data_IF_398342995045
#
_entry.id   IF_398342995045
#
_cell.length_a   1.000
_cell.length_b   1.000
_cell.length_c   1.000
_cell.angle_alpha   90.00
_cell.angle_beta   90.00
_cell.angle_gamma   90.00
#
_symmetry.space_group_name_H-M   'P 1'
#
loop_
_entity.id
_entity.type
_entity.pdbx_description
1 polymer ?
#
# COMPACT_ATOMS: atom_id res chain seq x y z
N UNK A 1 15.36 5.21 2.86
CA UNK A 1 15.08 6.88 2.82
C UNK A 1 13.94 7.41 3.87
N UNK A 2 14.58 8.55 4.48
CA UNK A 2 12.75 9.27 5.02
C UNK A 2 13.06 10.92 4.39
N UNK A 3 11.73 11.20 4.25
CA UNK A 3 11.05 12.28 4.23
C UNK A 3 9.32 13.16 4.44
N UNK A 4 9.72 14.34 4.55
CA UNK A 4 7.95 14.94 4.98
C UNK A 4 7.73 16.09 4.08
N UNK A 5 6.84 15.97 3.60
CA UNK A 5 6.36 17.03 2.85
C UNK A 5 4.78 17.82 3.37
N UNK A 6 4.72 18.88 3.43
CA UNK A 6 3.37 19.60 3.98
C UNK A 6 2.80 19.28 5.30
N UNK A 7 2.45 19.73 6.24
CA UNK A 7 1.86 19.93 7.99
C UNK A 7 0.48 19.78 7.82
N UNK A 8 -0.06 19.53 9.36
CA UNK A 8 -1.11 19.18 9.52
C UNK A 8 -2.18 18.45 9.76
N UNK A 9 -2.79 17.86 8.87
CA UNK A 9 -3.79 16.89 8.71
C UNK A 9 -4.65 16.44 7.00
N UNK A 10 -4.99 15.91 6.45
CA UNK A 10 -4.68 14.52 6.96
C UNK A 10 -3.58 14.09 6.70
N UNK A 11 -2.93 13.05 7.34
CA UNK A 11 -1.49 12.26 7.67
C UNK A 11 -1.42 11.36 7.15
N UNK A 12 -0.81 11.18 5.48
CA UNK A 12 -0.14 10.37 5.44
C UNK A 12 1.01 9.64 5.35
N UNK A 13 1.16 8.10 5.13
CA UNK A 13 2.47 7.32 5.20
C UNK A 13 2.72 6.61 4.33
N UNK A 14 3.40 6.85 3.27
CA UNK A 14 3.82 5.79 2.06
C UNK A 14 4.62 5.68 2.23
N UNK A 15 5.02 3.66 2.27
CA UNK A 15 6.79 3.22 2.81
C UNK A 15 6.90 2.12 1.61
N UNK A 16 7.73 1.54 1.78
CA UNK A 16 8.25 0.63 0.75
C UNK A 16 10.05 -0.28 1.22
N UNK A 17 10.57 -1.31 0.66
CA UNK A 17 11.69 -1.97 1.07
C UNK A 17 10.97 -2.64 2.00
N UNK A 18 10.03 -3.14 2.42
CA UNK A 18 10.01 -3.92 3.94
C UNK A 18 10.42 -4.89 3.73
N UNK A 19 11.03 -5.53 2.89
CA UNK A 19 11.48 -6.99 2.59
C UNK A 19 13.03 -6.87 1.80
N UNK A 20 13.99 -7.67 1.67
CA UNK A 20 15.05 -7.98 1.36
C UNK A 20 15.41 -6.67 0.25
N UNK A 21 15.49 -7.48 -0.96
CA UNK A 21 15.87 -6.11 -2.03
C UNK A 21 14.69 -4.87 -2.56
N UNK A 22 13.84 -5.48 -2.19
CA UNK A 22 12.40 -4.30 -2.89
C UNK A 22 13.05 -2.97 -2.86
N UNK A 23 13.83 -2.44 -2.10
CA UNK A 23 14.00 -1.37 -1.94
C UNK A 23 14.74 -0.68 -3.10
N UNK A 24 15.46 -1.64 -3.70
CA UNK A 24 16.26 -1.07 -5.26
C UNK A 24 15.01 -0.42 -6.22
N UNK A 25 13.71 -1.40 -5.97
CA UNK A 25 12.89 -0.61 -6.83
C UNK A 25 11.78 0.06 -6.35
N UNK A 26 11.68 -0.42 -4.79
CA UNK A 26 10.96 0.80 -4.10
C UNK A 26 11.24 2.32 -3.61
N UNK A 27 12.39 2.21 -2.82
CA UNK A 27 13.09 3.49 -3.04
C UNK A 27 13.06 4.70 -4.51
N UNK A 28 13.05 3.65 -5.36
CA UNK A 28 13.59 5.02 -6.75
C UNK A 28 11.88 5.24 -7.01
N UNK A 29 10.61 4.69 -6.96
CA UNK A 29 9.73 4.74 -6.85
C UNK A 29 9.09 6.25 -5.47
N UNK A 30 9.72 6.25 -4.27
CA UNK A 30 9.49 6.95 -3.83
C UNK A 30 10.43 8.34 -3.70
N UNK A 31 11.35 7.97 -4.39
CA UNK A 31 12.30 9.44 -4.74
C UNK A 31 11.13 9.79 -6.18
N UNK A 32 11.16 9.20 -7.24
CA UNK A 32 10.22 9.98 -8.36
C UNK A 32 9.15 10.28 -7.76
N UNK A 33 8.38 10.09 -7.23
CA UNK A 33 7.20 10.51 -5.98
C UNK A 33 7.58 11.54 -5.62
N UNK A 34 8.63 11.72 -4.72
CA UNK A 34 8.96 13.24 -3.84
C UNK A 34 8.95 13.49 -4.55
N UNK A 35 9.78 13.95 -5.66
CA UNK A 35 10.46 15.50 -6.92
C UNK A 35 9.39 15.34 -7.17
N UNK A 36 7.88 14.52 -7.58
CA UNK A 36 6.52 15.92 -8.37
C UNK A 36 5.80 15.71 -7.07
N UNK A 37 5.79 15.92 -5.87
CA UNK A 37 5.38 16.68 -4.62
C UNK A 37 5.71 17.71 -3.98
N UNK A 38 7.18 18.03 -4.37
CA UNK A 38 7.76 18.82 -3.77
C UNK A 38 7.64 20.19 -4.17
N UNK A 39 7.32 20.87 -3.28
CA UNK A 39 6.89 22.46 -3.80
C UNK A 39 5.32 22.41 -4.13
N UNK A 40 4.91 21.50 -4.00
CA UNK A 40 2.96 21.37 -3.97
C UNK A 40 2.30 21.92 -2.85
N UNK A 41 1.66 22.40 -3.50
CA UNK A 41 0.53 22.92 -2.12
C UNK A 41 -0.60 21.66 -2.23
N UNK A 42 -0.41 20.85 -1.00
CA UNK A 42 -1.09 19.87 -0.94
C UNK A 42 -1.35 19.94 0.43
N UNK A 43 -2.84 19.61 0.45
CA UNK A 43 -3.45 19.25 2.14
C UNK A 43 -3.03 18.61 3.21
N UNK A 44 -2.80 18.90 4.00
CA UNK A 44 -2.05 18.39 5.22
C UNK A 44 -0.70 17.41 5.10
N UNK A 45 -0.15 16.44 5.68
CA UNK A 45 1.07 15.84 5.65
C UNK A 45 1.64 14.68 4.76
N UNK A 46 2.64 14.82 4.34
CA UNK A 46 3.02 13.67 3.30
C UNK A 46 4.71 13.17 4.39
N UNK A 47 4.45 11.77 4.32
CA UNK A 47 5.74 11.08 5.23
C UNK A 47 5.88 9.50 4.28
N UNK A 48 7.60 9.99 3.55
CA UNK A 48 8.30 8.75 3.18
C UNK A 48 9.05 8.24 3.48
N UNK A 49 8.99 6.95 3.81
CA UNK A 49 9.80 5.69 4.20
C UNK A 49 9.89 4.53 3.71
N UNK A 50 11.46 4.76 3.07
CA UNK A 50 11.93 3.26 2.14
C UNK A 50 13.29 2.76 3.46
N UNK A 51 12.65 1.83 3.84
CA UNK A 51 13.15 0.62 4.67
C UNK A 51 14.40 0.39 3.88
N UNK A 52 15.63 -0.20 4.19
CA UNK A 52 16.71 -0.91 3.27
C UNK A 52 16.78 -2.36 4.59
N UNK A 53 16.94 -3.40 3.52
CA UNK A 53 17.00 -5.21 4.45
C UNK A 53 18.04 -5.72 3.74
N UNK A 54 18.83 -5.01 3.16
CA UNK A 54 20.08 -5.82 2.64
C UNK A 54 20.84 -7.10 3.44
N UNK A 55 20.32 -7.51 4.93
CA UNK A 55 20.60 -8.67 5.06
C UNK A 55 19.54 -9.30 6.10
N UNK A 56 19.16 -10.56 6.21
CA UNK A 56 17.69 -10.82 6.53
C UNK A 56 16.83 -11.97 5.83
N UNK A 57 16.49 -12.89 6.77
CA UNK A 57 15.66 -13.96 6.17
C UNK A 57 14.47 -13.21 5.59
N UNK A 58 14.00 -13.66 4.35
CA UNK A 58 12.67 -12.49 3.88
C UNK A 58 11.28 -13.20 5.03
N UNK A 59 10.54 -12.65 5.91
CA UNK A 59 9.57 -12.81 6.92
C UNK A 59 8.29 -11.29 5.96
N UNK A 60 7.19 -12.79 5.61
CA UNK A 60 6.00 -12.04 5.52
C UNK A 60 5.21 -11.06 6.13
N UNK A 61 5.06 -9.96 5.49
CA UNK A 61 3.79 -9.29 6.15
C UNK A 61 2.67 -9.67 6.64
N UNK A 62 2.45 -11.02 6.19
CA UNK A 62 1.16 -11.70 6.58
C UNK A 62 1.71 -12.88 7.58
N UNK A 63 2.66 -12.58 8.85
CA UNK A 63 2.79 -13.64 9.70
C UNK A 63 3.69 -12.27 11.07
N UNK A 64 3.15 -13.01 11.80
CA UNK A 64 3.21 -12.09 13.41
C UNK A 64 4.52 -11.21 13.93
N UNK A 65 5.38 -12.73 13.02
CA UNK A 65 7.06 -12.25 13.84
C UNK A 65 7.57 -11.49 12.61
N UNK A 66 7.54 -10.73 11.62
CA UNK A 66 7.62 -9.64 10.89
C UNK A 66 7.73 -8.43 11.42
N UNK A 67 6.78 -8.64 12.51
CA UNK A 67 6.36 -7.21 13.36
C UNK A 67 7.73 -7.07 14.86
N UNK A 68 7.66 -8.44 14.71
CA UNK A 68 9.03 -8.25 15.92
C UNK A 68 10.48 -8.07 15.25
N UNK A 69 10.62 -7.92 14.19
CA UNK A 69 12.01 -7.61 13.03
C UNK A 69 11.76 -6.23 13.56
N UNK A 70 13.50 -5.78 13.03
CA UNK A 70 13.83 -4.35 13.46
C UNK A 70 12.93 -3.42 12.41
N UNK A 71 12.57 -3.75 11.77
CA UNK A 71 11.90 -3.36 10.31
C UNK A 71 10.52 -3.04 10.80
N UNK A 72 9.74 -4.52 11.51
CA UNK A 72 8.65 -4.40 12.13
C UNK A 72 8.23 -3.54 13.04
N UNK A 73 9.01 -3.58 13.81
CA UNK A 73 9.48 -2.76 15.05
C UNK A 73 9.36 -0.66 14.57
N UNK A 74 10.17 -0.61 14.04
CA UNK A 74 10.65 0.88 13.44
C UNK A 74 8.98 1.21 12.31
N UNK A 75 8.39 -0.04 11.63
CA UNK A 75 7.03 0.58 11.06
C UNK A 75 6.07 0.91 11.87
N UNK A 76 6.11 0.10 12.45
CA UNK A 76 5.00 0.03 14.17
C UNK A 76 5.00 1.37 14.76
N UNK A 77 6.14 1.84 15.14
CA UNK A 77 6.72 2.61 15.80
C UNK A 77 6.40 4.36 14.96
N UNK A 78 6.66 4.24 13.80
CA UNK A 78 5.98 5.05 12.63
C UNK A 78 4.65 5.36 12.63
N UNK A 79 4.07 4.29 12.49
CA UNK A 79 2.44 4.35 12.36
C UNK A 79 1.86 5.05 13.92
N UNK A 80 2.54 4.03 15.34
CA UNK A 80 1.96 4.67 16.52
C UNK A 80 2.21 6.17 16.76
N UNK A 81 3.12 6.75 16.35
CA UNK A 81 3.91 8.08 16.51
C UNK A 81 3.22 9.05 15.34
N UNK A 82 2.86 8.81 14.08
CA UNK A 82 2.35 9.73 13.51
C UNK A 82 0.67 9.42 13.57
N UNK A 83 0.03 8.52 13.54
CA UNK A 83 -1.07 8.17 13.32
C UNK A 83 -1.75 8.69 11.87
N UNK A 84 -1.34 8.25 11.16
CA UNK A 84 -1.67 8.27 9.58
C UNK A 84 -2.80 7.77 9.52
N UNK A 85 -4.17 8.60 8.80
CA UNK A 85 -5.14 8.15 8.13
C UNK A 85 -5.37 7.29 6.72
N UNK A 86 -3.98 7.76 5.94
CA UNK A 86 -4.23 7.21 4.97
C UNK A 86 -2.64 6.83 4.79
N UNK A 87 -2.47 5.59 4.54
CA UNK A 87 -1.10 4.46 4.58
C UNK A 87 -1.23 3.70 2.54
N UNK A 88 0.06 3.82 2.32
CA UNK A 88 0.50 3.13 1.08
C UNK A 88 1.57 2.25 1.49
N UNK A 89 1.62 1.32 1.35
CA UNK A 89 2.50 -0.13 1.18
C UNK A 89 3.09 -0.53 -0.24
N UNK A 90 4.53 0.26 -0.27
CA UNK A 90 5.18 -0.23 -1.58
C UNK A 90 5.92 -1.53 -1.75
N UNK A 91 5.87 -2.54 -2.35
CA UNK A 91 6.61 -3.51 -2.31
C UNK A 91 6.57 -3.86 -3.73
N UNK A 92 7.61 -4.96 -4.30
CA UNK A 92 7.88 -5.34 -5.84
C UNK A 92 8.17 -6.71 -5.85
N UNK A 93 7.83 -7.64 -6.75
CA UNK A 93 7.73 -9.06 -6.79
C UNK A 93 7.93 -9.51 -8.62
N UNK A 94 8.38 -10.75 -8.20
CA UNK A 94 8.50 -11.76 -9.30
C UNK A 94 7.87 -12.34 -9.65
N UNK A 95 6.92 -12.94 -8.44
CA UNK A 95 5.79 -14.20 -9.07
C UNK A 95 4.80 -13.18 -9.05
N UNK A 96 4.16 -13.05 -10.31
CA UNK A 96 2.61 -12.25 -10.54
C UNK A 96 1.82 -13.90 -10.61
N UNK A 97 2.10 -14.66 -10.74
CA UNK A 97 0.97 -16.01 -10.63
C UNK A 97 0.85 -16.13 -9.33
N UNK A 98 1.35 -16.48 -8.10
CA UNK A 98 1.41 -16.28 -6.81
C UNK A 98 0.47 -15.18 -6.39
N UNK A 99 1.11 -13.90 -6.38
CA UNK A 99 -0.18 -13.30 -5.92
C UNK A 99 -1.46 -12.86 -6.68
N UNK A 100 -1.47 -12.77 -7.97
CA UNK A 100 -2.99 -13.02 -8.45
C UNK A 100 -3.42 -14.10 -8.63
N UNK A 101 -3.46 -15.35 -8.10
CA UNK A 101 -3.72 -17.03 -7.95
C UNK A 101 -5.25 -16.86 -7.03
N UNK A 102 -6.11 -17.28 -7.97
CA UNK A 102 -7.50 -17.53 -7.24
C UNK A 102 -7.48 -18.13 -5.84
N UNK A 103 -7.06 -19.33 -5.49
CA UNK A 103 -6.74 -20.11 -4.74
C UNK A 103 -5.89 -19.04 -3.28
N UNK A 104 -5.08 -18.05 -3.82
CA UNK A 104 -4.53 -17.36 -2.41
C UNK A 104 -5.49 -17.57 -1.69
N UNK A 105 -6.52 -17.16 -1.28
CA UNK A 105 -7.31 -17.13 -0.29
C UNK A 105 -7.56 -18.32 0.56
N UNK A 106 -7.36 -19.54 -0.17
CA UNK A 106 -6.72 -21.12 0.35
C UNK A 106 -5.20 -21.40 0.97
N UNK A 107 -4.92 -20.77 0.27
CA UNK A 107 -3.17 -21.01 0.39
C UNK A 107 -2.01 -20.24 1.28
N UNK A 108 -2.72 -18.49 1.04
CA UNK A 108 -2.51 -17.72 2.40
C UNK A 108 -2.98 -17.13 2.74
N UNK A 109 -4.15 -17.75 2.79
CA UNK A 109 -5.48 -16.67 4.12
C UNK A 109 -5.71 -15.69 3.88
N UNK A 110 -5.40 -15.09 2.37
CA UNK A 110 -5.87 -13.85 1.99
C UNK A 110 -6.71 -13.68 0.71
N UNK A 111 -7.37 -12.32 0.08
CA UNK A 111 -6.95 -12.44 -1.56
C UNK A 111 -6.38 -12.57 -2.24
N UNK A 112 -6.81 -12.80 -3.59
CA UNK A 112 -5.60 -12.07 -5.05
C UNK A 112 -5.85 -11.20 -4.95
N UNK A 113 -4.47 -10.42 -4.93
CA UNK A 113 -4.40 -9.01 -5.65
C UNK A 113 -4.76 -9.27 -7.00
N UNK A 114 -5.36 -7.60 -7.46
CA UNK A 114 -6.31 -7.20 -8.51
C UNK A 114 -5.05 -5.95 -9.08
N UNK A 115 -5.04 -6.74 -10.49
CA UNK A 115 -3.95 -5.93 -11.92
C UNK A 115 -5.07 -5.16 -11.86
N UNK A 116 -4.52 -3.74 -12.10
CA UNK A 116 -4.30 -1.95 -12.17
C UNK A 116 -4.22 -1.92 -13.63
N UNK A 117 -3.73 -2.98 -14.28
CA UNK A 117 -3.10 -2.66 -15.56
C UNK A 117 -1.42 -2.58 -15.44
N UNK A 118 -0.74 -3.34 -16.40
CA UNK A 118 0.67 -3.33 -16.58
C UNK A 118 1.30 -4.21 -15.71
N UNK A 119 0.79 -5.07 -14.74
CA UNK A 119 1.22 -5.98 -13.52
C UNK A 119 1.28 -5.20 -12.51
N UNK A 120 0.38 -3.77 -12.32
CA UNK A 120 0.97 -2.89 -11.28
C UNK A 120 -0.98 -3.75 -10.09
N UNK A 121 -0.26 -4.83 -9.11
CA UNK A 121 -0.96 -5.23 -8.20
C UNK A 121 -1.13 -4.72 -7.47
N UNK A 122 -2.69 -4.79 -6.56
CA UNK A 122 -2.94 -3.79 -5.14
C UNK A 122 -3.97 -4.71 -4.64
N UNK A 123 -3.79 -3.85 -3.01
CA UNK A 123 -5.10 -4.74 -2.27
C UNK A 123 -4.99 -3.54 -0.93
N UNK A 124 -5.76 -4.34 -0.11
CA UNK A 124 -4.96 -3.95 1.47
C UNK A 124 -4.43 -4.27 1.75
N UNK A 125 -3.45 -3.60 3.00
CA UNK A 125 -2.25 -4.62 3.39
C UNK A 125 -2.85 -5.60 4.50
N UNK A 126 -1.53 -6.18 4.75
CA UNK A 126 -1.91 -6.95 5.81
C UNK A 126 -2.69 -7.40 6.63
N UNK A 127 -3.53 -8.40 7.16
CA UNK A 127 -4.86 -8.33 8.07
C UNK A 127 -3.91 -7.62 9.78
N UNK A 128 -2.82 -8.13 10.00
CA UNK A 128 -2.19 -8.09 11.01
C UNK A 128 -1.95 -6.46 11.12
N UNK A 129 -1.39 -5.95 9.99
CA UNK A 129 -0.98 -4.73 9.78
C UNK A 129 -2.39 -3.61 10.30
N UNK A 130 -3.46 -4.15 9.66
CA UNK A 130 -4.49 -3.48 9.39
C UNK A 130 -5.36 -2.89 10.67
N UNK A 131 -4.85 -4.07 11.85
CA UNK A 131 -5.48 -3.98 12.86
C UNK A 131 -4.83 -2.40 13.66
N UNK A 132 -3.80 -2.26 13.18
CA UNK A 132 -3.41 -0.72 14.10
C UNK A 132 -3.79 0.29 13.34
N UNK A 133 -4.55 0.11 12.58
CA UNK A 133 -5.74 1.45 11.93
C UNK A 133 -7.48 1.18 12.31
N UNK A 134 -7.90 2.51 12.16
CA UNK A 134 -9.07 2.81 12.69
C UNK A 134 -10.31 1.98 11.47
N UNK A 135 -11.33 2.14 11.17
CA UNK A 135 -12.14 1.14 10.79
C UNK A 135 -12.10 2.21 9.61
N UNK A 136 -12.07 3.56 9.56
CA UNK A 136 -12.46 4.29 8.49
C UNK A 136 -11.17 4.69 7.97
N UNK A 137 -9.42 4.59 8.18
CA UNK A 137 -8.54 4.89 7.54
C UNK A 137 -7.90 4.15 5.93
N UNK A 138 -8.06 4.66 5.60
CA UNK A 138 -7.12 3.97 4.25
C UNK A 138 -6.10 3.26 4.09
N UNK A 139 -5.86 1.87 3.94
CA UNK A 139 -4.54 1.69 4.13
C UNK A 139 -4.41 0.46 3.04
N UNK A 140 -3.88 0.74 2.18
CA UNK A 140 -3.60 0.34 0.67
C UNK A 140 -2.16 -0.26 0.27
N UNK A 141 -2.19 -1.07 -0.27
CA UNK A 141 -0.93 -2.21 -1.06
C UNK A 141 -0.95 -1.99 -2.40
N UNK A 142 0.45 -1.44 -3.15
CA UNK A 142 0.57 -1.81 -4.30
C UNK A 142 1.64 -2.60 -4.54
N UNK A 143 2.21 -3.58 -5.39
CA UNK A 143 3.31 -4.69 -6.04
C UNK A 143 3.39 -4.67 -6.95
N UNK A 144 4.56 -3.78 -7.28
CA UNK A 144 4.81 -3.88 -8.87
C UNK A 144 6.53 -4.81 -8.89
N UNK A 145 6.39 -4.69 -10.43
CA UNK A 145 7.58 -5.97 -10.90
C UNK A 145 9.08 -5.57 -10.95
N UNK A 146 9.99 -6.77 -10.32
CA UNK A 146 10.86 -6.14 -9.90
C UNK A 146 11.98 -5.42 -11.08
N UNK A 147 12.77 -4.22 -10.48
CA UNK A 147 13.13 -3.94 -11.58
C UNK A 147 12.61 -2.96 -12.56
N UNK A 148 11.32 -2.64 -12.85
CA UNK A 148 10.19 -1.94 -13.07
C UNK A 148 10.72 -0.68 -13.61
N UNK A 149 10.91 0.26 -14.83
CA UNK A 149 11.67 1.46 -15.17
C UNK A 149 11.13 2.22 -15.33
N UNK A 150 9.32 1.81 -15.38
CA UNK A 150 8.12 2.60 -15.89
C UNK A 150 7.44 3.17 -14.77
N UNK A 151 7.62 3.87 -13.98
CA UNK A 151 7.13 4.05 -12.74
C UNK A 151 5.64 4.91 -12.67
N UNK A 152 5.83 5.68 -14.16
CA UNK A 152 4.56 6.65 -14.01
C UNK A 152 2.87 6.19 -13.89
N UNK A 153 2.78 5.01 -14.03
CA UNK A 153 1.28 5.00 -14.13
C UNK A 153 1.25 4.63 -12.18
N UNK A 154 2.11 3.98 -11.57
CA UNK A 154 2.06 3.86 -10.28
C UNK A 154 2.03 4.91 -9.17
N UNK A 155 2.99 6.06 -9.94
CA UNK A 155 3.18 7.27 -9.64
C UNK A 155 1.84 7.92 -9.25
N UNK A 156 1.18 8.16 -10.66
CA UNK A 156 -0.15 8.76 -10.90
C UNK A 156 -1.43 8.50 -9.97
N UNK A 157 -0.82 6.91 -9.39
CA UNK A 157 -2.08 6.10 -8.02
C UNK A 157 -1.66 6.94 -7.22
N UNK A 158 -0.12 7.24 -6.66
CA UNK A 158 0.21 8.10 -5.52
C UNK A 158 -0.22 9.13 -5.32
N UNK A 159 -0.17 9.57 -6.75
CA UNK A 159 -0.92 11.17 -6.48
C UNK A 159 -2.16 11.10 -6.33
N UNK A 160 -3.13 10.64 -7.29
CA UNK A 160 -4.54 9.84 -6.41
C UNK A 160 -4.81 9.93 -5.16
N UNK A 161 -4.01 8.79 -4.03
CA UNK A 161 -3.42 8.76 -2.55
C UNK A 161 -3.44 9.69 -2.16
N UNK A 162 -2.61 10.33 -2.55
CA UNK A 162 -1.84 12.20 -1.89
C UNK A 162 -3.27 12.95 -2.00
N UNK A 163 -3.46 12.71 -2.68
CA UNK A 163 -4.44 14.20 -3.17
C UNK A 163 -5.50 14.39 -2.44
N UNK A 164 -6.09 13.01 -2.26
CA UNK A 164 -7.52 12.99 -1.16
C UNK A 164 -7.01 12.82 0.04
N UNK A 165 -8.09 13.43 0.84
CA UNK A 165 -8.16 13.64 2.01
C UNK A 165 -8.71 12.65 2.88
N UNK A 166 -9.48 11.75 2.38
CA UNK A 166 -10.27 10.42 2.68
C UNK A 166 -10.54 9.58 2.07
N UNK A 167 -10.45 7.98 2.62
CA UNK A 167 -10.76 6.84 1.96
C UNK A 167 -11.78 7.13 0.76
N UNK A 168 -12.88 7.90 1.15
CA UNK A 168 -13.94 7.99 -0.25
C UNK A 168 -13.71 8.69 -1.10
N UNK A 169 -13.10 9.73 -1.34
CA UNK A 169 -12.48 10.67 -2.15
C UNK A 169 -11.11 9.65 -3.01
N UNK A 170 -10.48 9.11 -2.42
CA UNK A 170 -9.39 8.29 -2.77
C UNK A 170 -9.73 6.98 -3.85
N UNK A 171 -11.13 6.14 -3.09
CA UNK A 171 -11.68 5.12 -3.67
C UNK A 171 -12.49 6.02 -4.83
N UNK A 172 -13.32 6.91 -4.42
CA UNK A 172 -13.88 7.54 -5.83
C UNK A 172 -12.82 7.94 -7.15
N UNK A 173 -11.68 8.55 -6.73
CA UNK A 173 -10.80 8.68 -7.84
C UNK A 173 -10.31 8.00 -8.44
N UNK A 174 -9.61 6.64 -7.78
CA UNK A 174 -9.02 5.28 -8.11
C UNK A 174 -10.39 4.56 -8.66
N UNK A 175 -11.74 4.76 -8.53
CA UNK A 175 -12.75 4.01 -9.49
C UNK A 175 -12.98 4.58 -10.72
N UNK A 176 -12.98 5.93 -10.68
CA UNK A 176 -13.10 7.05 -11.98
C UNK A 176 -11.67 6.66 -13.06
N UNK A 177 -10.62 6.06 -12.41
CA UNK A 177 -9.69 5.43 -13.82
C UNK A 177 -9.80 3.86 -13.43
N UNK A 178 -10.08 3.37 -12.35
CA UNK A 178 -10.03 1.63 -12.60
C UNK A 178 -11.30 1.38 -12.20
N UNK A 179 -12.78 1.41 -13.07
CA UNK A 179 -13.54 0.77 -12.43
C UNK A 179 -14.25 -0.51 -11.94
N UNK A 180 -13.73 -1.40 -12.50
CA UNK A 180 -13.96 -3.15 -12.28
C UNK A 180 -13.03 -3.24 -11.46
N UNK A 181 -11.60 -3.03 -11.12
CA UNK A 181 -10.50 -3.73 -10.69
C UNK A 181 -11.10 -2.88 -9.07
N UNK A 182 -11.30 -1.73 -9.03
CA UNK A 182 -11.50 -0.88 -7.42
C UNK A 182 -13.41 -1.91 -7.05
N UNK A 183 -14.05 -2.25 -7.99
CA UNK A 183 -14.85 -2.80 -7.46
C UNK A 183 -14.57 -4.58 -7.34
N UNK A 184 -13.72 -5.08 -7.64
CA UNK A 184 -12.98 -6.31 -7.14
C UNK A 184 -12.58 -6.31 -5.65
N UNK A 185 -11.45 -5.04 -5.83
CA UNK A 185 -10.91 -4.85 -4.49
C UNK A 185 -11.89 -4.65 -3.32
N UNK A 186 -13.05 -3.86 -3.66
CA UNK A 186 -14.12 -3.66 -2.86
C UNK A 186 -14.62 -5.39 -2.32
N UNK A 187 -15.04 -5.89 -3.16
CA UNK A 187 -15.67 -7.42 -3.08
C UNK A 187 -14.88 -8.33 -1.94
N UNK A 188 -13.38 -8.44 -2.52
CA UNK A 188 -12.57 -8.99 -2.03
C UNK A 188 -12.44 -8.63 -0.45
N UNK A 189 -12.30 -7.23 -0.28
CA UNK A 189 -12.65 -6.62 1.02
C UNK A 189 -13.56 -7.22 1.83
N UNK A 190 -15.01 -6.65 1.19
CA UNK A 190 -16.06 -6.81 2.27
C UNK A 190 -16.31 -8.60 2.23
N UNK A 191 -16.07 -9.60 1.71
CA UNK A 191 -16.11 -10.48 1.46
C UNK A 191 -15.14 -11.10 2.70
N UNK A 192 -13.62 -10.82 2.50
CA UNK A 192 -12.83 -11.28 3.61
C UNK A 192 -13.15 -11.02 5.40
N UNK A 193 -13.33 -9.75 5.36
CA UNK A 193 -13.39 -9.16 6.49
C UNK A 193 -15.19 -9.69 7.32
N UNK A 194 -16.29 -10.38 6.30
CA UNK A 194 -17.38 -10.74 6.71
C UNK A 194 -18.22 -9.42 6.38
N UNK A 195 -18.06 -8.35 5.84
CA UNK A 195 -18.98 -7.70 6.14
C UNK A 195 -19.79 -7.35 4.99
N UNK A 196 -19.81 -8.17 3.63
CA UNK A 196 -20.96 -8.81 2.60
C UNK A 196 -21.99 -8.81 3.77
N UNK A 197 -23.25 -8.09 4.08
CA UNK A 197 -24.46 -8.96 4.28
C UNK A 197 -24.89 -9.76 2.63
N UNK A 198 -26.19 -10.09 2.62
CA UNK A 198 -26.72 -10.31 1.94
C UNK A 198 -27.28 -9.08 0.58
N UNK A 199 -26.65 -9.46 -0.74
CA UNK A 199 -26.99 -8.42 -1.68
C UNK A 199 -28.56 -7.83 -1.68
N UNK A 200 -28.85 -6.82 -1.77
CA UNK A 200 -29.89 -6.44 -2.11
C UNK A 200 -30.53 -6.28 -3.64
N UNK A 201 -31.06 -6.75 -4.39
CA UNK A 201 -30.94 -6.69 -5.81
C UNK A 201 -31.30 -5.72 -6.00
#
# INVERSE_FOLDING_TARGET
MHKSVGEGRPIRLFVGGLHGKEYETTELILRDFYDRIYGEDLEGRIILRSFRTEEGEYVSTLNEGFYETPVGKELLSLIHRYRPSIYLELHSYSDYSGLTHPERMKRDGVPPLVDLGMGILAASVSPILRLQFRKEDFCFLLEVPEGNKRNGEVLGIMEIIARGSNRWEIIRELRAKYPEEVKQMIRNYLEFYGLGGPATD
#
